data_IF_202045516368
#
_entry.id   IF_202045516368
#
_cell.length_a   1.000
_cell.length_b   1.000
_cell.length_c   1.000
_cell.angle_alpha   90.00
_cell.angle_beta   90.00
_cell.angle_gamma   90.00
#
_symmetry.space_group_name_H-M   'P 1'
#
loop_
_entity.id
_entity.type
_entity.pdbx_description
1 polymer ?
#
# COMPACT_ATOMS: atom_id res chain seq x y z
N UNK A 1 5.15 -14.83 -18.29
CA UNK A 1 4.40 -13.61 -17.38
C UNK A 1 3.52 -14.04 -16.17
N UNK A 2 4.22 -12.58 -15.06
CA UNK A 2 3.77 -13.09 -13.46
C UNK A 2 2.55 -12.18 -13.08
N UNK A 3 1.50 -12.81 -13.74
CA UNK A 3 0.06 -11.82 -13.59
C UNK A 3 0.01 -11.56 -11.94
N UNK A 4 -0.44 -11.03 -11.35
CA UNK A 4 -1.42 -10.62 -10.05
C UNK A 4 -1.89 -11.42 -10.17
N UNK A 5 -3.29 -11.57 -10.76
CA UNK A 5 -4.12 -12.74 -11.07
C UNK A 5 -3.96 -14.10 -10.40
N UNK A 6 -3.13 -14.58 -11.72
CA UNK A 6 -2.06 -16.19 -11.10
C UNK A 6 -1.99 -16.41 -9.66
N UNK A 7 -1.60 -15.45 -8.97
CA UNK A 7 -1.12 -15.53 -7.55
C UNK A 7 -1.95 -15.42 -6.22
N UNK A 8 -3.16 -14.61 -6.91
CA UNK A 8 -4.07 -13.98 -5.66
C UNK A 8 -4.19 -15.37 -5.27
N UNK A 9 -5.05 -15.41 -3.59
CA UNK A 9 -5.81 -16.29 -3.25
C UNK A 9 -7.15 -15.36 -3.03
N UNK A 10 -7.85 -16.46 -2.96
CA UNK A 10 -9.38 -15.82 -2.97
C UNK A 10 -9.42 -14.87 -1.92
N UNK A 11 -9.20 -15.19 -0.82
CA UNK A 11 -8.94 -14.29 0.67
C UNK A 11 -8.17 -13.26 0.65
N UNK A 12 -7.72 -12.71 -0.77
CA UNK A 12 -7.15 -11.49 -1.21
C UNK A 12 -7.84 -9.88 -1.02
N UNK A 13 -9.00 -10.71 -1.49
CA UNK A 13 -10.23 -9.26 -1.59
C UNK A 13 -11.08 -9.13 -0.60
N UNK A 14 -10.37 -8.22 -0.01
CA UNK A 14 -10.80 -7.52 1.42
C UNK A 14 -11.18 -6.63 0.93
N UNK A 15 -12.29 -5.91 1.58
CA UNK A 15 -13.00 -4.63 1.40
C UNK A 15 -12.90 -3.92 2.45
N UNK A 16 -11.72 -2.62 2.08
CA UNK A 16 -11.69 -2.08 3.36
C UNK A 16 -12.63 -0.67 3.36
N UNK A 17 -13.62 -0.66 4.45
CA UNK A 17 -14.46 0.09 5.15
C UNK A 17 -14.24 1.48 5.28
N UNK A 18 -15.06 2.62 4.35
CA UNK A 18 -14.91 3.97 4.45
C UNK A 18 -14.03 4.48 5.68
N UNK A 19 -14.92 4.18 7.08
CA UNK A 19 -13.83 4.84 8.09
C UNK A 19 -12.46 4.49 8.13
N UNK A 20 -12.23 3.59 7.70
CA UNK A 20 -10.61 3.00 7.69
C UNK A 20 -10.26 3.80 6.37
N UNK A 21 -10.46 4.11 5.30
CA UNK A 21 -9.85 4.91 4.19
C UNK A 21 -9.51 6.22 4.85
N UNK A 22 -10.99 7.33 5.58
CA UNK A 22 -10.96 8.59 6.19
C UNK A 22 -9.51 8.29 7.24
N UNK A 23 -9.54 7.31 8.06
CA UNK A 23 -8.12 7.21 9.13
C UNK A 23 -7.48 7.45 8.45
N UNK A 24 -7.01 6.42 7.24
CA UNK A 24 -5.63 6.51 6.36
C UNK A 24 -5.34 7.44 6.08
N UNK A 25 -5.77 8.21 5.04
CA UNK A 25 -5.80 9.60 4.60
C UNK A 25 -5.37 10.50 5.17
N UNK A 26 -6.62 10.72 6.34
CA UNK A 26 -5.56 11.80 6.91
C UNK A 26 -4.64 11.78 7.69
N UNK A 27 -4.41 10.38 8.19
CA UNK A 27 -3.07 9.86 9.17
C UNK A 27 -1.64 9.86 8.06
N UNK A 28 -1.82 9.63 6.85
CA UNK A 28 -0.57 9.53 6.24
C UNK A 28 0.04 10.99 5.81
N UNK A 29 -0.48 12.22 5.54
CA UNK A 29 -0.51 13.47 5.57
C UNK A 29 -0.64 13.49 3.86
N UNK A 30 -1.32 12.26 3.04
CA UNK A 30 -0.98 12.77 1.33
C UNK A 30 -2.03 14.13 1.24
N UNK A 31 -1.60 15.14 0.04
CA UNK A 31 -2.04 16.04 0.17
C UNK A 31 -2.81 16.29 -1.57
N UNK A 32 -3.69 16.94 -1.90
CA UNK A 32 -4.14 16.99 -3.35
C UNK A 32 -2.86 17.84 -3.87
N UNK A 33 -3.34 17.63 -5.31
CA UNK A 33 -1.47 17.77 -6.09
C UNK A 33 -0.27 16.84 -6.16
N UNK A 34 -0.61 15.50 -5.31
CA UNK A 34 0.55 14.89 -5.31
C UNK A 34 0.07 13.86 -6.01
N UNK A 35 0.95 13.26 -7.31
CA UNK A 35 0.90 11.98 -7.79
C UNK A 35 0.52 11.18 -6.72
N UNK A 36 -0.31 9.79 -7.55
CA UNK A 36 -0.91 8.88 -6.47
C UNK A 36 -1.31 7.98 -7.21
N UNK A 37 -0.88 6.28 -6.87
CA UNK A 37 -1.53 5.39 -7.59
C UNK A 37 -1.82 4.46 -6.05
N UNK A 38 -3.32 3.79 -6.71
CA UNK A 38 -3.83 2.83 -6.29
C UNK A 38 -3.46 0.98 -7.08
N UNK A 39 -2.69 0.78 -6.28
CA UNK A 39 -2.18 -0.31 -7.74
C UNK A 39 -3.22 -1.46 -7.22
N UNK A 40 -4.29 -1.79 -5.99
CA UNK A 40 -5.35 -2.51 -6.09
C UNK A 40 -6.41 -2.15 -5.63
N UNK A 41 -6.91 -1.64 -6.62
CA UNK A 41 -8.32 -0.65 -6.28
C UNK A 41 -9.08 -0.96 -5.94
N UNK A 42 -9.55 -2.12 -6.65
CA UNK A 42 -10.63 -3.05 -5.81
C UNK A 42 -12.52 -2.47 -6.26
N UNK A 43 -12.75 -2.31 -5.71
CA UNK A 43 -14.25 -1.63 -5.92
C UNK A 43 -13.90 0.12 -5.93
N UNK A 44 -12.81 0.34 -5.04
CA UNK A 44 -12.33 1.68 -5.46
C UNK A 44 -12.46 2.84 -4.22
N UNK A 45 -12.82 1.88 -2.79
CA UNK A 45 -13.06 2.35 -1.38
C UNK A 45 -12.21 3.32 -1.31
N UNK A 46 -10.36 3.02 -1.42
CA UNK A 46 -9.25 3.77 -1.49
C UNK A 46 -9.30 5.25 -2.37
N UNK A 47 -9.58 5.20 -3.85
CA UNK A 47 -9.39 5.74 -5.02
C UNK A 47 -10.25 6.51 -5.16
N UNK A 48 -11.30 5.87 -4.92
CA UNK A 48 -12.83 7.43 -4.97
C UNK A 48 -12.20 8.38 -4.07
N UNK A 49 -11.40 8.55 -3.12
CA UNK A 49 -11.74 9.30 -2.06
C UNK A 49 -10.29 10.00 -2.25
N UNK A 50 -9.47 9.68 -2.98
CA UNK A 50 -8.10 10.26 -3.82
C UNK A 50 -8.39 11.41 -4.95
N UNK A 51 -7.26 12.08 -4.75
CA UNK A 51 -7.62 13.65 -5.68
C UNK A 51 -6.49 13.86 -7.07
N UNK A 52 -6.95 14.07 -7.86
CA UNK A 52 -6.19 14.17 -9.36
C UNK A 52 -4.52 14.58 -8.90
N UNK A 53 -3.52 14.30 -9.26
CA UNK A 53 -3.02 13.51 -10.22
C UNK A 53 -3.78 11.64 -9.79
N UNK A 54 -4.12 11.22 -10.22
CA UNK A 54 -4.78 9.68 -9.42
C UNK A 54 -4.63 8.72 -10.90
N UNK A 55 -4.24 7.67 -10.62
CA UNK A 55 -4.25 6.54 -11.24
C UNK A 55 -4.28 5.07 -10.28
N UNK A 56 -4.76 4.33 -11.21
CA UNK A 56 -5.06 2.79 -10.92
C UNK A 56 -4.61 1.20 -11.41
N UNK A 57 -4.49 0.66 -10.57
CA UNK A 57 -4.10 -0.95 -11.06
C UNK A 57 -5.16 -1.76 -10.69
N UNK A 58 -5.72 -2.68 -11.52
CA UNK A 58 -7.17 -3.24 -11.19
C UNK A 58 -7.34 -4.50 -12.25
N UNK A 59 -6.68 -5.76 -11.32
CA UNK A 59 -5.93 -6.66 -12.30
C UNK A 59 -7.41 -8.09 -13.09
N UNK A 60 -8.77 -7.16 -12.23
CA UNK A 60 -9.98 -8.10 -12.67
C UNK A 60 -10.31 -6.91 -14.11
N UNK A 61 -9.41 -6.13 -14.11
CA UNK A 61 -9.48 -4.95 -15.93
C UNK A 61 -8.46 -5.39 -16.42
N UNK A 62 -7.84 -6.02 -15.93
CA UNK A 62 -6.37 -6.20 -16.94
C UNK A 62 -4.91 -5.47 -16.64
N UNK A 63 -5.86 -4.50 -15.88
CA UNK A 63 -4.46 -3.37 -15.44
C UNK A 63 -3.20 -4.23 -14.46
N UNK A 64 -2.34 -4.71 -14.85
CA UNK A 64 -1.49 -5.24 -13.73
C UNK A 64 -0.49 -4.78 -13.22
N UNK A 65 -0.33 -4.64 -11.80
CA UNK A 65 0.29 -3.49 -10.83
C UNK A 65 2.14 -3.45 -11.33
N UNK A 66 2.22 -5.02 -11.46
CA UNK A 66 3.40 -5.66 -12.21
C UNK A 66 4.30 -4.76 -13.23
N UNK A 67 3.30 -4.55 -14.01
CA UNK A 67 3.24 -3.99 -15.85
C UNK A 67 3.32 -2.32 -15.80
N UNK A 68 2.60 -1.94 -14.49
CA UNK A 68 3.23 -0.04 -14.28
C UNK A 68 4.30 0.20 -13.83
N UNK A 69 5.27 1.03 -14.31
CA UNK A 69 6.27 1.60 -14.50
C UNK A 69 6.43 3.16 -14.13
N UNK A 70 5.54 3.72 -14.19
CA UNK A 70 5.37 5.49 -14.03
C UNK A 70 6.07 5.67 -12.76
N UNK A 71 6.27 6.64 -12.56
CA UNK A 71 6.73 7.49 -11.15
C UNK A 71 5.90 8.33 -10.73
N UNK A 72 5.22 7.96 -9.44
CA UNK A 72 4.13 8.73 -8.46
C UNK A 72 4.66 9.18 -7.16
N UNK A 73 4.76 9.93 -6.63
CA UNK A 73 4.87 10.70 -5.18
C UNK A 73 4.32 9.66 -4.24
N UNK A 74 3.13 9.25 -4.13
CA UNK A 74 2.36 8.29 -3.40
C UNK A 74 2.03 6.58 -3.84
N UNK A 75 2.25 5.47 -3.11
CA UNK A 75 1.14 4.68 -3.47
C UNK A 75 0.39 4.57 -2.15
N UNK A 76 -1.16 4.59 -2.09
CA UNK A 76 -1.94 4.48 -1.27
C UNK A 76 -2.56 2.95 -1.06
N UNK A 77 -2.69 2.48 -0.59
CA UNK A 77 -3.43 0.64 -0.99
C UNK A 77 -3.25 -0.31 0.39
N UNK A 78 -4.66 -1.19 0.53
CA UNK A 78 -4.59 -2.22 1.24
C UNK A 78 -4.15 -3.53 0.29
N UNK A 79 -2.81 -3.76 0.24
CA UNK A 79 -2.65 -4.61 -0.42
C UNK A 79 -2.87 -6.32 -0.40
N UNK A 80 -2.64 -6.90 -1.77
CA UNK A 80 -2.91 -8.54 -1.62
C UNK A 80 -1.85 -9.11 -0.51
N UNK A 81 -2.31 -9.69 0.52
CA UNK A 81 -1.76 -10.19 1.57
C UNK A 81 -0.65 -11.77 1.08
N UNK A 82 -1.30 -12.29 0.23
CA UNK A 82 -0.82 -13.64 -0.29
C UNK A 82 1.05 -13.67 -1.33
N UNK A 83 0.26 -11.90 -1.51
CA UNK A 83 1.85 -11.77 -2.84
C UNK A 83 2.63 -10.65 -2.21
N UNK A 84 2.42 -10.07 -0.77
CA UNK A 84 2.55 -9.10 -0.31
C UNK A 84 4.54 -8.42 -0.63
N UNK A 85 5.40 -9.36 -0.76
CA UNK A 85 6.90 -9.46 -0.78
C UNK A 85 7.21 -8.52 -2.14
N UNK A 86 6.28 -9.35 -3.17
CA UNK A 86 6.10 -8.89 -4.45
C UNK A 86 5.61 -7.46 -4.54
N UNK A 87 4.67 -7.32 -4.04
CA UNK A 87 3.98 -6.34 -3.82
C UNK A 87 4.56 -4.83 -3.46
N UNK A 88 5.45 -5.05 -1.91
CA UNK A 88 6.35 -3.98 -1.60
C UNK A 88 7.20 -4.48 -2.79
N UNK A 89 8.15 -5.19 -3.32
CA UNK A 89 9.35 -4.75 -3.94
C UNK A 89 9.29 -4.29 -5.22
N UNK A 90 7.78 -3.86 -6.38
CA UNK A 90 7.34 -3.25 -7.23
C UNK A 90 7.10 -1.99 -6.39
N UNK A 91 6.92 -1.94 -5.45
CA UNK A 91 6.27 -0.23 -4.70
C UNK A 91 7.39 0.40 -4.63
N UNK A 92 8.62 -0.13 -4.33
CA UNK A 92 10.45 0.21 -4.08
C UNK A 92 10.26 0.76 -5.19
N UNK A 93 9.89 0.44 -5.95
CA UNK A 93 11.07 1.09 -7.94
C UNK A 93 10.12 2.21 -8.01
N UNK A 94 8.35 2.10 -7.28
CA UNK A 94 7.80 3.48 -8.23
C UNK A 94 7.69 4.41 -7.27
N UNK A 95 7.56 4.64 -6.38
CA UNK A 95 7.25 5.36 -5.31
C UNK A 95 8.21 6.33 -4.79
N UNK A 96 7.90 7.46 -4.25
CA UNK A 96 8.98 8.13 -3.14
C UNK A 96 8.58 7.45 -1.30
N UNK A 97 6.82 7.74 -1.22
CA UNK A 97 6.32 7.47 -0.46
C UNK A 97 5.21 6.63 -0.66
N UNK A 98 4.96 5.56 0.38
CA UNK A 98 3.67 4.86 0.50
C UNK A 98 3.03 4.36 1.86
N UNK A 99 1.60 4.33 2.02
CA UNK A 99 1.02 3.85 2.95
C UNK A 99 0.33 3.13 2.98
N UNK A 100 0.44 1.74 3.44
CA UNK A 100 -0.05 0.61 3.30
C UNK A 100 -1.18 0.04 4.44
N UNK A 101 -2.38 -0.18 4.23
CA UNK A 101 -2.85 -1.41 5.93
C UNK A 101 -2.31 -2.55 5.77
N UNK A 102 -1.63 -3.25 6.82
CA UNK A 102 -0.97 -4.14 7.12
C UNK A 102 -1.49 -4.77 8.42
N UNK A 103 -1.54 -6.29 7.93
CA UNK A 103 -1.99 -7.31 9.30
C UNK A 103 -0.58 -7.26 10.36
N UNK A 104 -0.61 -7.34 11.69
CA UNK A 104 0.26 -7.03 12.91
C UNK A 104 0.79 -8.23 12.43
N UNK A 105 0.49 -9.23 11.92
CA UNK A 105 1.77 -10.42 11.79
C UNK A 105 2.37 -10.19 10.24
N UNK A 106 2.31 -9.42 9.75
CA UNK A 106 2.46 -9.56 8.38
C UNK A 106 3.59 -9.00 7.99
N UNK A 107 3.69 -7.79 9.44
CA UNK A 107 5.41 -6.52 9.50
C UNK A 107 5.99 -7.00 10.43
N UNK A 108 6.91 -8.14 9.28
CA UNK A 108 7.62 -9.06 10.39
C UNK A 108 9.36 -7.93 10.31
N UNK A 109 10.03 -8.94 11.02
CA UNK A 109 11.29 -7.76 11.03
C UNK A 109 12.23 -8.25 9.60
N UNK A 110 11.79 -9.30 9.07
CA UNK A 110 12.37 -9.79 7.79
C UNK A 110 12.10 -9.00 6.48
N UNK A 111 10.28 -8.55 6.69
CA UNK A 111 10.44 -7.56 5.42
C UNK A 111 10.40 -5.86 6.09
N UNK A 112 10.88 -5.34 7.45
CA UNK A 112 11.16 -4.11 7.56
C UNK A 112 12.98 -4.06 6.64
N UNK A 113 13.79 -5.48 7.25
CA UNK A 113 15.02 -5.37 6.51
C UNK A 113 15.16 -5.07 5.36
N UNK A 114 14.00 -5.82 4.89
CA UNK A 114 13.99 -5.72 3.15
C UNK A 114 14.08 -4.06 2.71
N UNK A 115 13.18 -3.81 3.29
CA UNK A 115 12.16 -2.55 3.05
C UNK A 115 13.47 -1.31 3.54
N UNK A 116 14.10 -1.21 4.47
CA UNK A 116 15.29 -0.65 4.76
C UNK A 116 16.16 -0.48 3.94
N UNK A 117 16.53 -2.06 2.99
CA UNK A 117 17.84 -2.24 2.56
C UNK A 117 17.30 -1.33 0.85
N UNK A 118 15.95 -1.03 0.51
CA UNK A 118 15.94 -0.59 -0.44
C UNK A 118 15.82 0.88 -0.32
N UNK A 119 16.25 1.61 0.81
CA UNK A 119 15.75 2.58 1.42
C UNK A 119 14.74 3.35 1.76
N UNK A 120 13.47 2.80 2.14
CA UNK A 120 12.51 2.63 2.52
C UNK A 120 12.81 2.55 3.91
N UNK A 121 11.97 3.53 5.02
CA UNK A 121 11.67 3.60 6.60
C UNK A 121 10.44 3.66 6.86
N UNK A 122 10.09 3.09 7.79
CA UNK A 122 8.70 3.62 8.64
C UNK A 122 8.49 5.08 9.25
N UNK A 123 7.88 5.59 8.68
CA UNK A 123 7.91 7.39 9.90
C UNK A 123 6.67 6.89 10.07
N UNK A 124 5.75 6.41 10.34
CA UNK A 124 4.79 6.89 10.47
C UNK A 124 3.83 5.48 11.21
N UNK A 125 2.78 5.34 11.67
CA UNK A 125 2.76 3.77 12.33
C UNK A 125 1.63 3.93 12.80
N UNK A 126 0.58 3.70 12.73
CA UNK A 126 -1.13 3.56 13.52
C UNK A 126 -1.23 1.81 13.76
N UNK A 127 -1.79 1.58 15.00
CA UNK A 127 -2.18 0.14 15.25
C UNK A 127 -4.11 0.58 15.22
N UNK A 128 -4.63 -0.15 14.66
CA UNK A 128 -5.92 0.19 14.07
C UNK A 128 -6.41 -1.45 14.53
N UNK A 129 -7.87 -1.06 14.74
CA UNK A 129 -8.60 -2.80 14.75
C UNK A 129 -10.01 -2.55 14.17
N UNK A 130 -10.22 -3.34 13.11
CA UNK A 130 -11.23 -3.03 11.92
C UNK A 130 -12.53 -4.46 12.73
N UNK A 131 -13.41 -4.26 12.96
CA UNK A 131 -13.98 -4.79 13.55
C UNK A 131 -14.65 -6.64 12.88
N UNK A 132 -14.70 -6.14 11.34
CA UNK A 132 -15.21 -7.21 10.88
C UNK A 132 -13.53 -8.15 10.32
N UNK A 133 -12.39 -7.72 10.64
CA UNK A 133 -11.08 -8.46 10.29
C UNK A 133 -10.58 -9.33 11.18
N UNK A 134 -10.04 -10.48 10.49
CA UNK A 134 -9.52 -11.22 11.77
C UNK A 134 -8.35 -10.82 12.98
N UNK A 135 -7.90 -9.93 12.17
CA UNK A 135 -6.33 -9.57 13.13
C UNK A 135 -6.44 -8.01 13.10
N UNK A 136 -5.59 -7.42 14.24
CA UNK A 136 -5.59 -6.03 14.37
C UNK A 136 -4.23 -5.69 13.15
N UNK A 137 -4.49 -4.56 13.03
CA UNK A 137 -3.96 -3.89 11.45
C UNK A 137 -2.92 -2.55 11.88
N UNK A 138 -1.96 -2.37 10.82
CA UNK A 138 -1.50 -1.37 11.29
C UNK A 138 -1.36 -0.14 10.09
N UNK A 139 -1.33 1.18 9.77
CA UNK A 139 -1.25 1.56 8.77
C UNK A 139 -0.13 2.01 8.96
N UNK A 140 1.09 2.08 7.91
CA UNK A 140 2.22 2.43 8.02
C UNK A 140 2.48 3.21 7.00
N UNK A 141 3.47 4.12 7.16
CA UNK A 141 3.70 5.38 6.17
C UNK A 141 4.79 5.08 6.46
N UNK A 142 5.44 4.91 4.80
CA UNK A 142 6.89 4.61 4.79
C UNK A 142 7.66 5.56 3.53
N UNK A 143 8.54 6.40 3.97
CA UNK A 143 9.10 7.21 3.07
C UNK A 143 10.28 6.76 2.34
N UNK A 144 10.91 7.12 1.28
CA UNK A 144 12.45 6.94 0.52
C UNK A 144 13.50 8.31 1.28
N UNK A 145 14.07 7.97 2.28
CA UNK A 145 15.35 8.59 2.93
C UNK A 145 16.75 8.58 2.34
N UNK A 146 17.67 9.22 2.60
CA UNK A 146 18.96 8.98 2.25
C UNK A 146 19.44 7.81 3.51
N UNK A 147 18.91 8.14 4.89
CA UNK A 147 19.84 7.47 5.65
C UNK A 147 18.66 6.68 7.04
N UNK A 148 19.08 5.71 7.41
CA UNK A 148 17.90 5.98 8.38
C UNK A 148 17.32 6.84 9.45
N UNK A 149 16.03 7.60 9.40
CA UNK A 149 15.25 8.39 11.04
C UNK A 149 16.31 8.44 12.24
N UNK A 150 16.74 9.25 12.59
CA UNK A 150 16.99 9.58 14.06
C UNK A 150 15.67 9.14 14.86
N UNK A 151 16.15 8.38 15.99
CA UNK A 151 15.16 8.35 17.27
C UNK A 151 15.02 9.72 18.02
#
# INVERSE_FOLDING_TARGET
MNSIKLRQKPNDKIYTPPKVVDIMLNFCGYNSGESVLEPARGLGAIYNKLEEPKEYCEIEEGIDFFNYNKKVEWIITNPPYSILDLFLKHTYTICNKFCYIIGMYSLTPKRIEVMNKNGFYITKMLLTKIPSWFQRTYIIVCEKLDKEPEN
#
